data_IF_770410161095
#
_entry.id   IF_770410161095
#
_cell.length_a   1.000
_cell.length_b   1.000
_cell.length_c   1.000
_cell.angle_alpha   90.00
_cell.angle_beta   90.00
_cell.angle_gamma   90.00
#
_symmetry.space_group_name_H-M   'P 1'
#
loop_
_entity.id
_entity.type
_entity.pdbx_description
1 polymer ?
#
# COMPACT_ATOMS: atom_id res chain seq x y z
N UNK A 1 -5.89 -18.85 -16.90
CA UNK A 1 -5.69 -17.37 -15.64
C UNK A 1 -3.76 -17.32 -16.69
N UNK A 2 -3.68 -16.01 -17.14
CA UNK A 2 -2.67 -15.64 -17.64
C UNK A 2 -1.65 -14.70 -16.15
N UNK A 3 -0.39 -15.10 -15.94
CA UNK A 3 0.18 -13.95 -15.12
C UNK A 3 0.46 -12.97 -15.14
N UNK A 4 1.24 -12.32 -15.15
CA UNK A 4 1.43 -10.29 -15.38
C UNK A 4 2.75 -10.08 -14.68
N UNK A 5 3.51 -11.03 -15.87
CA UNK A 5 5.14 -11.27 -15.06
C UNK A 5 5.51 -9.42 -15.54
N UNK A 6 6.34 -9.09 -14.51
CA UNK A 6 6.85 -7.88 -14.23
C UNK A 6 5.97 -6.45 -14.31
N UNK A 7 5.10 -6.90 -13.57
CA UNK A 7 3.59 -5.86 -13.79
C UNK A 7 4.19 -5.18 -11.99
N UNK A 8 3.67 -3.82 -12.32
CA UNK A 8 3.61 -3.45 -10.74
C UNK A 8 2.63 -3.44 -10.24
N UNK A 9 2.58 -3.35 -8.83
CA UNK A 9 0.97 -4.06 -7.83
C UNK A 9 0.88 -2.48 -7.08
N UNK A 10 0.00 -2.15 -6.98
CA UNK A 10 -0.58 -0.90 -5.91
C UNK A 10 -1.79 -1.49 -5.02
N UNK A 11 -1.77 -1.27 -3.88
CA UNK A 11 -2.66 -0.98 -2.73
C UNK A 11 -3.26 -0.22 -2.42
N UNK A 12 -4.48 0.34 -3.14
CA UNK A 12 -5.27 1.54 -2.65
C UNK A 12 -6.65 1.48 -1.97
N UNK A 13 -6.52 1.99 -0.43
CA UNK A 13 -6.92 2.56 0.64
C UNK A 13 -7.70 3.47 0.10
N UNK A 14 -9.52 3.29 0.17
CA UNK A 14 -9.54 4.60 -0.03
C UNK A 14 -11.01 4.63 1.50
N UNK A 15 -12.01 5.43 1.50
CA UNK A 15 -13.23 5.43 2.40
C UNK A 15 -14.31 6.25 1.74
N UNK A 16 -15.24 5.76 1.59
CA UNK A 16 -16.80 6.14 1.07
C UNK A 16 -18.30 6.20 2.19
N UNK A 17 -18.29 7.33 1.83
CA UNK A 17 -19.75 7.43 2.89
C UNK A 17 -20.88 7.52 2.14
N UNK A 18 -21.26 6.34 0.69
CA UNK A 18 -22.27 6.31 -0.11
C UNK A 18 -22.48 6.91 -1.07
N UNK A 19 -21.84 8.75 -0.77
CA UNK A 19 -21.53 9.33 -2.35
C UNK A 19 -20.53 9.89 -2.24
N UNK A 20 -19.96 10.25 -1.80
CA UNK A 20 -18.26 10.81 -1.69
C UNK A 20 -17.35 9.74 -1.41
N UNK A 21 -16.10 9.49 -2.24
CA UNK A 21 -15.00 8.54 -2.03
C UNK A 21 -13.86 9.62 -1.71
N UNK A 22 -12.66 8.95 -1.00
CA UNK A 22 -11.62 9.62 -1.49
C UNK A 22 -10.67 8.64 -0.82
N UNK A 23 -9.44 8.99 -1.63
CA UNK A 23 -8.47 8.25 -1.71
C UNK A 23 -7.59 8.55 -0.66
N UNK A 24 -7.17 7.97 0.42
CA UNK A 24 -6.34 7.99 1.54
C UNK A 24 -5.18 7.26 1.40
N UNK A 25 -5.06 6.79 0.18
CA UNK A 25 -3.52 6.45 -0.02
C UNK A 25 -3.61 5.41 -1.26
N UNK A 26 -2.47 5.27 -2.06
CA UNK A 26 -1.98 4.98 -3.66
C UNK A 26 -0.86 4.48 -2.68
N UNK A 27 -0.24 2.46 -2.22
CA UNK A 27 0.74 2.37 -1.93
C UNK A 27 1.34 1.13 -3.02
N UNK A 28 2.60 2.29 -3.84
CA UNK A 28 3.22 1.39 -4.48
C UNK A 28 3.68 -0.29 -3.88
N UNK A 29 3.71 -1.44 -4.22
CA UNK A 29 4.75 -2.32 -3.99
C UNK A 29 6.19 -2.29 -4.61
N UNK A 30 7.55 -2.63 -3.90
CA UNK A 30 8.49 -2.58 -4.18
C UNK A 30 8.81 -4.12 -4.84
N UNK A 31 8.29 -5.25 -4.20
CA UNK A 31 8.51 -6.26 -5.07
C UNK A 31 7.27 -6.42 -5.96
N UNK A 32 8.24 -7.80 -6.66
CA UNK A 32 7.33 -8.29 -8.28
C UNK A 32 6.03 -8.99 -7.67
N UNK A 33 4.97 -8.38 -9.07
CA UNK A 33 3.91 -9.18 -8.59
C UNK A 33 3.79 -10.57 -8.52
N UNK A 34 3.09 -10.82 -7.60
CA UNK A 34 2.99 -12.40 -7.30
C UNK A 34 3.12 -12.54 -6.08
N UNK A 35 3.86 -11.73 -5.38
CA UNK A 35 4.10 -11.64 -3.74
C UNK A 35 2.89 -11.15 -2.68
N UNK A 36 2.22 -11.98 -1.64
CA UNK A 36 1.41 -11.81 -1.01
C UNK A 36 1.51 -10.06 -0.45
N UNK A 37 0.76 -9.19 -0.37
CA UNK A 37 0.68 -7.74 -0.47
C UNK A 37 0.95 -7.82 1.39
N UNK A 38 1.00 -8.65 2.01
CA UNK A 38 1.88 -8.39 3.30
C UNK A 38 2.62 -8.76 3.61
N UNK A 39 3.95 -9.47 2.73
CA UNK A 39 4.79 -9.56 2.26
C UNK A 39 5.61 -8.61 1.78
N UNK A 40 5.20 -7.42 0.68
CA UNK A 40 5.60 -6.35 0.25
C UNK A 40 5.94 -5.39 0.93
N UNK A 41 7.01 -5.04 0.79
CA UNK A 41 7.29 -3.75 1.15
C UNK A 41 6.52 -2.94 -0.10
N UNK A 42 5.93 -1.54 1.06
CA UNK A 42 4.78 -0.49 -0.40
C UNK A 42 5.29 1.16 0.04
N UNK A 43 5.42 1.37 -0.91
CA UNK A 43 5.65 3.40 -0.49
C UNK A 43 4.12 3.96 -1.35
N UNK A 44 4.25 5.28 0.33
CA UNK A 44 3.21 5.95 -0.01
C UNK A 44 3.95 7.51 0.29
N UNK A 45 4.03 8.37 -0.86
CA UNK A 45 3.21 8.20 -2.18
C UNK A 45 4.35 7.23 -3.13
N UNK A 46 3.60 6.88 -3.92
CA UNK A 46 4.29 6.32 -5.31
C UNK A 46 5.83 6.59 -5.39
N UNK A 47 6.52 5.80 -5.78
CA UNK A 47 8.10 6.17 -6.24
C UNK A 47 8.14 5.99 -7.66
N UNK A 48 7.21 5.36 -8.49
CA UNK A 48 7.47 5.74 -9.76
C UNK A 48 6.61 5.57 -10.59
N UNK A 49 5.44 5.74 -10.34
CA UNK A 49 4.23 6.03 -10.80
C UNK A 49 3.99 7.74 -11.49
N UNK A 50 3.45 7.61 -13.22
CA UNK A 50 3.45 9.04 -13.26
C UNK A 50 2.54 9.50 -12.77
N UNK A 51 2.08 10.68 -12.77
CA UNK A 51 0.84 11.66 -12.44
C UNK A 51 -0.17 11.05 -12.85
N UNK A 52 -0.55 10.96 -14.36
CA UNK A 52 -1.56 10.37 -15.42
C UNK A 52 -1.89 9.27 -14.74
N UNK A 53 -1.07 8.16 -14.18
CA UNK A 53 -1.77 6.63 -14.07
C UNK A 53 -2.26 7.14 -12.54
N UNK A 54 -1.48 7.92 -11.75
CA UNK A 54 -2.43 8.02 -10.27
C UNK A 54 -3.55 8.24 -10.86
N UNK A 55 -4.18 9.73 -11.07
CA UNK A 55 -5.34 10.02 -11.61
C UNK A 55 -6.12 8.91 -12.37
N UNK A 56 -5.75 7.51 -12.89
CA UNK A 56 -6.78 7.20 -14.04
C UNK A 56 -6.80 6.13 -12.59
N UNK A 57 -5.68 5.66 -11.51
CA UNK A 57 -6.37 4.83 -10.58
C UNK A 57 -7.05 5.46 -9.95
N UNK A 58 -6.93 6.61 -9.25
CA UNK A 58 -7.92 7.39 -8.57
C UNK A 58 -9.33 7.37 -9.02
N UNK A 59 -9.49 7.74 -10.30
CA UNK A 59 -10.87 7.45 -11.08
C UNK A 59 -11.28 6.09 -10.82
N UNK A 60 -10.47 5.15 -10.95
CA UNK A 60 -10.85 3.58 -11.60
C UNK A 60 -11.57 3.33 -10.28
N UNK A 61 -10.79 3.64 -8.98
CA UNK A 61 -11.30 3.27 -7.38
C UNK A 61 -12.30 4.03 -7.08
N UNK A 62 -12.33 5.36 -7.22
CA UNK A 62 -13.77 5.65 -6.79
C UNK A 62 -14.77 5.56 -7.78
N UNK A 63 -14.65 4.92 -9.12
CA UNK A 63 -15.84 4.38 -9.96
C UNK A 63 -16.54 3.15 -9.23
N UNK A 64 -15.71 2.08 -9.17
CA UNK A 64 -15.93 0.87 -8.38
C UNK A 64 -16.52 1.14 -6.53
N UNK A 65 -15.97 1.95 -6.12
CA UNK A 65 -16.09 2.51 -4.89
C UNK A 65 -17.74 2.83 -4.60
N UNK A 66 -18.34 3.00 -5.66
CA UNK A 66 -19.51 3.73 -5.88
C UNK A 66 -20.76 2.48 -6.16
N UNK A 67 -20.28 2.10 -7.17
CA UNK A 67 -20.77 1.21 -7.89
C UNK A 67 -21.42 0.00 -7.21
N UNK A 68 -20.25 -0.82 -6.37
CA UNK A 68 -20.45 -1.54 -4.96
C UNK A 68 -21.41 -0.96 -4.05
N UNK A 69 -21.50 0.38 -3.90
CA UNK A 69 -22.36 0.90 -2.98
C UNK A 69 -21.41 0.95 -1.20
N UNK A 70 -20.08 1.20 -1.64
CA UNK A 70 -19.53 0.87 -0.33
C UNK A 70 -19.65 1.88 0.61
N UNK A 71 -19.90 1.62 2.19
CA UNK A 71 -19.90 2.59 2.74
C UNK A 71 -18.91 2.03 4.02
N UNK A 72 -17.99 2.67 4.49
CA UNK A 72 -16.69 2.53 5.62
C UNK A 72 -15.84 2.59 4.15
N UNK A 73 -14.45 1.78 4.93
CA UNK A 73 -13.36 1.55 3.87
C UNK A 73 -13.25 0.41 3.22
N UNK A 74 -12.67 0.53 2.28
CA UNK A 74 -13.02 -0.14 0.97
C UNK A 74 -10.73 -0.14 0.58
N UNK A 75 -10.63 -1.37 0.77
CA UNK A 75 -9.09 -1.40 -0.37
C UNK A 75 -9.19 -2.04 -1.37
N UNK A 76 -8.29 -1.72 -2.85
CA UNK A 76 -8.35 -1.88 -4.19
C UNK A 76 -6.92 -2.52 -4.73
N UNK A 77 -6.92 -3.51 -4.99
CA UNK A 77 -5.65 -4.02 -5.49
C UNK A 77 -5.78 -3.88 -6.83
N UNK A 78 -4.57 -3.46 -7.61
CA UNK A 78 -4.59 -3.34 -8.92
C UNK A 78 -3.24 -3.55 -9.33
N UNK A 79 -3.14 -4.03 -10.62
CA UNK A 79 -1.60 -4.23 -11.38
C UNK A 79 -1.67 -3.56 -12.60
N UNK A 80 -0.72 -3.07 -12.82
CA UNK A 80 0.00 -1.86 -13.91
C UNK A 80 1.00 -2.97 -14.58
N UNK A 81 0.37 -3.46 -16.29
CA UNK A 81 1.26 -3.99 -16.84
C UNK A 81 0.71 -3.56 -18.34
N UNK A 82 2.06 -3.03 -19.49
CA UNK A 82 2.11 -2.20 -20.92
C UNK A 82 1.18 -2.01 -20.90
N UNK A 83 1.42 -0.71 -20.25
CA UNK A 83 0.29 0.21 -20.22
C UNK A 83 -1.17 0.06 -20.21
N UNK A 84 -1.92 -0.81 -19.44
CA UNK A 84 -2.79 -1.45 -18.91
C UNK A 84 -3.16 -1.73 -17.25
N UNK A 85 -4.32 -1.01 -16.60
CA UNK A 85 -4.77 -1.51 -15.38
C UNK A 85 -5.45 -2.69 -15.60
N UNK A 86 -5.11 -3.52 -14.14
CA UNK A 86 -5.98 -4.71 -13.90
C UNK A 86 -6.23 -5.07 -12.80
N UNK A 87 -7.54 -5.04 -12.55
CA UNK A 87 -8.28 -5.24 -11.40
C UNK A 87 -7.83 -6.24 -10.64
N UNK A 88 -7.12 -6.85 -9.31
CA UNK A 88 -7.13 -8.08 -8.95
C UNK A 88 -8.02 -7.85 -8.08
N UNK A 89 -8.63 -7.45 -6.82
CA UNK A 89 -9.07 -7.66 -5.80
C UNK A 89 -9.94 -6.37 -5.36
N UNK A 90 -11.49 -6.62 -4.97
CA UNK A 90 -12.04 -5.28 -4.59
C UNK A 90 -12.23 -6.01 -3.29
N UNK A 91 -11.95 -5.30 -1.91
CA UNK A 91 -12.27 -5.74 -0.35
C UNK A 91 -12.95 -4.26 0.45
N UNK A 92 -14.44 -4.39 0.49
CA UNK A 92 -14.74 -3.48 1.52
C UNK A 92 -15.31 -3.74 2.42
N UNK A 93 -13.68 -3.67 3.32
CA UNK A 93 -13.21 -3.76 4.59
C UNK A 93 -12.45 -2.67 5.06
N UNK A 94 -11.60 -2.94 6.16
CA UNK A 94 -10.34 -2.14 6.49
C UNK A 94 -9.42 -3.25 6.09
N UNK A 95 -8.10 -2.89 6.12
CA UNK A 95 -6.85 -3.63 5.63
C UNK A 95 -5.93 -3.56 6.74
N UNK A 96 -4.57 -4.21 6.30
CA UNK A 96 -3.96 -3.84 7.22
C UNK A 96 -3.13 -3.16 7.31
N UNK A 97 -3.09 -2.61 5.92
CA UNK A 97 -2.18 -0.97 5.71
C UNK A 97 -3.18 0.35 6.18
N UNK A 98 -4.37 0.35 6.80
CA UNK A 98 -4.97 1.46 7.17
C UNK A 98 -4.59 1.82 8.17
N UNK A 99 -3.53 1.58 9.26
CA UNK A 99 -2.80 2.02 10.45
C UNK A 99 -1.51 2.65 9.53
N UNK A 100 -0.72 2.03 9.10
CA UNK A 100 0.56 2.64 8.14
C UNK A 100 -0.18 3.62 7.49
N UNK A 101 -1.26 3.69 6.19
CA UNK A 101 -1.75 4.84 5.75
C UNK A 101 -2.23 5.91 6.95
N UNK A 102 -2.79 5.25 7.67
CA UNK A 102 -3.27 6.38 8.57
C UNK A 102 -2.34 7.48 9.56
N UNK A 103 -0.78 6.88 10.11
CA UNK A 103 0.36 7.76 10.30
C UNK A 103 0.93 8.32 9.45
N UNK A 104 1.13 7.64 8.01
CA UNK A 104 1.38 8.65 6.72
C UNK A 104 0.62 9.67 6.50
N UNK A 105 -0.90 10.32 6.16
CA UNK A 105 -1.33 10.99 6.42
C UNK A 105 -1.67 11.82 7.57
N UNK A 106 -1.45 11.37 8.79
CA UNK A 106 -2.21 12.63 9.81
C UNK A 106 -2.97 12.25 10.37
N UNK A 107 -4.27 11.43 9.62
CA UNK A 107 -5.54 10.95 9.82
C UNK A 107 -6.33 9.64 9.97
N UNK A 108 -7.20 9.55 11.02
CA UNK A 108 -7.57 8.08 11.20
C UNK A 108 -8.31 8.11 10.28
N UNK A 109 -7.78 6.94 9.34
CA UNK A 109 -8.55 6.35 8.42
C UNK A 109 -9.84 5.29 8.68
N UNK A 110 -9.49 4.67 9.75
CA UNK A 110 -10.36 3.76 10.67
C UNK A 110 -11.40 4.26 11.71
N UNK A 111 -10.63 5.58 11.78
CA UNK A 111 -12.41 6.34 12.92
C UNK A 111 -13.14 6.84 11.51
N UNK A 112 -12.65 7.63 10.15
CA UNK A 112 -13.41 8.05 9.19
C UNK A 112 -14.33 6.82 8.76
N UNK A 113 -13.97 6.06 8.54
CA UNK A 113 -14.65 5.21 7.82
C UNK A 113 -15.63 4.50 9.05
N UNK A 114 -15.58 4.30 9.93
CA UNK A 114 -16.82 3.83 11.18
C UNK A 114 -17.55 4.94 11.44
N UNK A 115 -17.36 5.87 10.94
CA UNK A 115 -18.19 7.05 11.09
C UNK A 115 -18.83 7.44 10.19
N UNK A 116 -18.53 7.11 8.89
CA UNK A 116 -19.50 6.63 7.68
C UNK A 116 -20.46 5.52 7.88
N UNK A 117 -19.27 4.68 8.44
CA UNK A 117 -21.05 3.50 8.63
C UNK A 117 -21.88 3.79 9.66
N UNK A 118 -21.54 4.62 10.54
CA UNK A 118 -22.31 5.09 11.34
C UNK A 118 -23.33 6.48 10.95
N UNK A 119 -23.08 6.54 9.47
CA UNK A 119 -23.97 7.88 8.60
C UNK A 119 -23.76 9.26 9.16
N UNK A 120 -22.25 9.13 9.05
CA UNK A 120 -21.85 10.51 9.15
C UNK A 120 -20.94 10.80 7.76
N UNK A 121 -21.59 11.70 7.09
CA UNK A 121 -20.86 12.08 5.84
C UNK A 121 -19.16 12.77 5.57
N UNK A 122 -18.41 12.04 4.87
CA UNK A 122 -17.19 12.46 4.58
C UNK A 122 -17.10 14.26 4.99
N UNK A 123 -18.11 14.51 4.32
CA UNK A 123 -18.44 16.22 4.29
C UNK A 123 -17.78 16.65 5.79
N UNK A 124 -19.55 16.17 6.46
CA UNK A 124 -19.08 16.65 8.10
C UNK A 124 -17.93 16.10 9.01
N UNK A 125 -16.98 15.39 7.80
CA UNK A 125 -15.85 15.15 8.95
C UNK A 125 -14.77 15.77 8.16
N UNK A 126 -15.03 16.79 7.62
CA UNK A 126 -13.98 17.62 6.75
C UNK A 126 -12.71 16.77 6.25
N UNK A 127 -13.40 15.60 5.40
CA UNK A 127 -12.27 14.46 4.84
C UNK A 127 -13.21 14.61 3.54
N UNK A 128 -12.71 14.92 2.36
CA UNK A 128 -13.01 15.83 1.38
C UNK A 128 -12.00 15.43 -0.05
N UNK A 129 -10.81 15.64 0.58
CA UNK A 129 -9.34 15.73 -0.51
C UNK A 129 -8.48 14.84 0.47
N UNK A 130 -7.80 14.25 -0.82
CA UNK A 130 -6.59 13.27 -0.41
C UNK A 130 -5.97 14.54 -0.13
N UNK A 131 -4.91 13.57 1.06
CA UNK A 131 -3.97 13.83 1.51
C UNK A 131 -2.54 13.71 1.69
N UNK A 132 -1.69 13.95 0.76
CA UNK A 132 -0.60 13.61 0.13
C UNK A 132 0.43 14.01 0.86
N UNK A 133 1.12 13.32 1.74
CA UNK A 133 2.43 13.60 2.53
C UNK A 133 3.60 14.36 1.67
N UNK A 134 3.99 15.62 2.32
CA UNK A 134 5.19 15.94 1.54
C UNK A 134 6.88 14.75 1.22
N UNK A 135 6.47 13.86 2.18
CA UNK A 135 7.55 13.10 2.22
C UNK A 135 7.41 11.81 2.04
N UNK A 136 8.13 10.87 1.93
CA UNK A 136 8.31 9.22 1.54
C UNK A 136 7.70 8.80 2.71
N UNK A 137 7.13 7.35 2.75
CA UNK A 137 6.64 6.30 3.94
C UNK A 137 6.91 5.29 3.39
N UNK A 138 7.96 4.47 3.94
CA UNK A 138 8.02 2.27 3.49
C UNK A 138 7.16 1.86 4.41
N UNK A 139 6.45 1.27 4.32
CA UNK A 139 6.03 -0.22 5.01
C UNK A 139 7.08 -1.14 4.40
N UNK A 140 7.54 -1.85 5.48
CA UNK A 140 8.64 -3.05 4.78
C UNK A 140 7.90 -4.21 6.13
N UNK A 141 7.67 -5.75 5.44
CA UNK A 141 7.39 -7.11 6.48
C UNK A 141 8.30 -7.23 7.64
N UNK A 142 7.95 -7.60 8.17
CA UNK A 142 9.18 -8.29 9.27
C UNK A 142 8.78 -9.89 9.24
N UNK A 143 10.14 -10.36 8.87
CA UNK A 143 9.69 -12.21 8.76
C UNK A 143 10.41 -13.13 10.13
N UNK A 144 9.84 -13.88 10.67
CA UNK A 144 10.07 -14.67 11.75
C UNK A 144 10.89 -16.08 11.42
N UNK A 145 11.50 -15.51 9.74
CA UNK A 145 12.84 -16.95 9.62
C UNK A 145 14.23 -17.50 10.48
N UNK A 146 14.45 -16.52 11.21
CA UNK A 146 15.77 -16.49 12.26
C UNK A 146 14.85 -17.69 12.93
N UNK A 147 13.92 -17.37 13.61
CA UNK A 147 13.32 -18.40 14.68
C UNK A 147 12.69 -19.56 14.13
N UNK A 148 12.48 -19.95 12.74
CA UNK A 148 11.75 -21.05 12.35
C UNK A 148 12.79 -21.89 11.50
N UNK A 149 13.80 -22.35 12.07
CA UNK A 149 14.84 -23.29 11.14
C UNK A 149 14.50 -24.57 10.26
N UNK A 150 14.83 -24.18 8.75
CA UNK A 150 14.19 -25.00 7.96
C UNK A 150 13.09 -24.39 7.14
N UNK A 151 12.30 -23.52 7.38
CA UNK A 151 11.40 -22.78 6.31
C UNK A 151 12.15 -22.28 5.16
N UNK A 152 11.77 -22.29 4.10
CA UNK A 152 11.65 -21.58 3.12
C UNK A 152 11.39 -19.87 3.25
N UNK A 153 12.86 -18.76 3.18
CA UNK A 153 12.62 -17.61 3.06
C UNK A 153 11.79 -17.61 1.72
N UNK A 154 11.66 -17.85 0.35
CA UNK A 154 11.17 -17.77 -0.90
C UNK A 154 9.67 -17.20 -0.78
N UNK A 155 9.82 -15.75 -0.67
CA UNK A 155 8.38 -15.10 -1.23
C UNK A 155 7.38 -15.42 -2.04
N UNK A 156 6.15 -15.43 -1.83
CA UNK A 156 5.10 -15.83 -2.91
C UNK A 156 3.71 -15.75 -2.40
N UNK A 157 2.80 -15.91 -2.74
CA UNK A 157 1.21 -15.67 -2.49
C UNK A 157 0.92 -15.83 -1.37
N UNK A 158 1.36 -17.07 -0.54
CA UNK A 158 1.10 -17.30 0.48
C UNK A 158 2.00 -16.19 1.80
N UNK A 159 1.28 -15.46 2.57
CA UNK A 159 1.88 -14.50 3.89
C UNK A 159 2.57 -15.31 4.77
N UNK A 160 3.65 -15.04 4.79
CA UNK A 160 4.72 -15.51 5.85
C UNK A 160 5.33 -14.17 6.93
N UNK A 161 4.92 -13.15 6.46
CA UNK A 161 5.33 -12.08 7.61
C UNK A 161 4.33 -12.29 8.71
N UNK A 162 5.30 -11.41 9.87
CA UNK A 162 4.51 -11.86 11.58
C UNK A 162 4.39 -10.20 11.93
N UNK A 163 4.50 -9.16 11.36
CA UNK A 163 4.45 -7.85 11.39
C UNK A 163 4.69 -6.64 10.62
N UNK A 164 5.43 -5.67 10.59
CA UNK A 164 5.24 -4.05 9.76
C UNK A 164 6.25 -3.26 10.67
N UNK A 165 6.94 -2.09 9.89
CA UNK A 165 8.07 -1.01 10.26
C UNK A 165 7.53 -0.34 9.16
N UNK A 166 7.50 0.63 9.50
CA UNK A 166 7.18 2.13 8.89
C UNK A 166 9.09 2.81 8.82
N UNK A 167 9.56 3.28 7.72
CA UNK A 167 10.74 4.23 7.56
C UNK A 167 9.59 5.43 6.80
N UNK A 168 10.51 6.89 7.01
CA UNK A 168 10.11 7.49 6.72
C UNK A 168 11.61 8.67 5.79
N UNK A 169 11.25 9.23 4.88
CA UNK A 169 12.29 10.46 4.57
C UNK A 169 11.92 11.54 3.40
N UNK A 170 12.81 12.38 3.26
CA UNK A 170 12.79 12.97 2.59
C UNK A 170 12.41 12.75 0.79
N UNK A 171 12.87 11.61 0.92
CA UNK A 171 13.16 10.43 -0.97
C UNK A 171 12.65 9.48 -0.61
N UNK A 172 12.61 8.54 -1.53
CA UNK A 172 12.13 6.91 -1.55
C UNK A 172 13.36 6.45 -0.85
N UNK A 173 14.23 6.83 -1.73
CA UNK A 173 15.63 5.89 -1.03
C UNK A 173 15.63 5.81 0.68
N UNK A 174 15.77 7.08 1.06
CA UNK A 174 16.05 7.24 2.17
C UNK A 174 15.06 6.64 3.30
N UNK A 175 13.76 6.57 2.89
CA UNK A 175 12.53 6.16 3.37
C UNK A 175 12.83 4.70 3.52
N UNK A 176 13.15 3.88 2.58
CA UNK A 176 13.48 2.58 2.09
C UNK A 176 14.53 1.74 3.14
N UNK A 177 15.24 2.55 3.28
CA UNK A 177 17.17 2.32 4.12
C UNK A 177 16.49 1.96 5.05
N UNK A 178 15.73 3.29 5.72
CA UNK A 178 15.07 3.31 7.31
C UNK A 178 14.17 2.13 7.51
N UNK A 179 13.25 1.83 6.77
CA UNK A 179 12.31 0.92 6.50
C UNK A 179 13.11 -0.56 6.77
N UNK A 180 13.97 -0.70 6.00
CA UNK A 180 14.74 -1.90 6.07
C UNK A 180 15.92 -2.69 7.66
N UNK A 181 16.07 -0.92 7.93
CA UNK A 181 16.99 -0.97 9.18
C UNK A 181 16.11 -1.48 10.52
N UNK A 182 14.63 -0.94 10.13
CA UNK A 182 13.61 -1.19 10.76
C UNK A 182 13.39 -2.26 11.32
N UNK A 183 13.10 -3.27 10.05
CA UNK A 183 12.88 -4.88 10.26
C UNK A 183 14.13 -5.52 10.51
N UNK A 184 15.02 -5.06 10.86
CA UNK A 184 16.05 -5.69 11.49
C UNK A 184 17.41 -6.32 10.22
N UNK A 185 17.22 -5.61 9.51
CA UNK A 185 18.27 -5.74 7.98
C UNK A 185 19.93 -4.70 8.65
N UNK A 186 20.65 -6.07 8.16
CA UNK A 186 22.11 -5.08 8.12
C UNK A 186 22.20 -4.55 6.70
N UNK A 187 22.22 -2.71 6.63
CA UNK A 187 22.96 -2.40 5.19
C UNK A 187 24.02 -2.49 5.82
N UNK A 188 25.62 -3.03 5.02
CA UNK A 188 26.91 -2.65 4.83
C UNK A 188 27.11 -1.14 4.54
N UNK A 189 27.99 -0.54 5.25
CA UNK A 189 28.40 0.99 4.95
C UNK A 189 29.77 0.85 4.19
N UNK A 190 30.38 -0.28 4.55
CA UNK A 190 31.91 -0.46 3.46
C UNK A 190 32.40 -1.68 3.38
N UNK A 191 33.13 -2.41 2.54
CA UNK A 191 33.67 -3.34 2.21
C UNK A 191 33.48 -3.45 0.44
N UNK A 192 33.28 -4.96 0.02
CA UNK A 192 32.97 -5.21 -1.49
C UNK A 192 31.87 -5.69 -1.62
N UNK A 193 31.21 -5.39 -2.62
CA UNK A 193 29.68 -5.90 -3.18
C UNK A 193 30.00 -6.00 -4.50
N UNK A 194 29.57 -7.69 -4.36
CA UNK A 194 28.91 -8.57 -5.98
C UNK A 194 27.93 -8.29 -6.92
N UNK A 195 27.61 -7.96 -7.75
CA UNK A 195 26.13 -7.54 -8.24
C UNK A 195 26.16 -8.53 -9.01
N UNK A 196 25.36 -9.17 -9.56
CA UNK A 196 24.33 -9.75 -10.39
C UNK A 196 23.64 -9.76 -11.10
N UNK A 197 23.18 -8.80 -11.96
CA UNK A 197 21.80 -8.18 -12.50
C UNK A 197 21.57 -8.56 -13.95
#
# INVERSE_FOLDING_TARGET
>A
DGFLNQAIEMDIEAVCDGKDVVIGGILQHIEQAGIHSGDSACSLPPYSLTEDLIKEVSIMVKSIALEIKAVGLINVQLAYHENKLFLLEVNPRASRTIPFVSKCIGRSLAKIGALCMAGISLKDQNFLQEIIPPYYSVKEAVFPFTKFMGVDPILGPEMKSTGEVMGTGTNFSEAYAKAQLGAGEKIPNSGSVFLSV
#
